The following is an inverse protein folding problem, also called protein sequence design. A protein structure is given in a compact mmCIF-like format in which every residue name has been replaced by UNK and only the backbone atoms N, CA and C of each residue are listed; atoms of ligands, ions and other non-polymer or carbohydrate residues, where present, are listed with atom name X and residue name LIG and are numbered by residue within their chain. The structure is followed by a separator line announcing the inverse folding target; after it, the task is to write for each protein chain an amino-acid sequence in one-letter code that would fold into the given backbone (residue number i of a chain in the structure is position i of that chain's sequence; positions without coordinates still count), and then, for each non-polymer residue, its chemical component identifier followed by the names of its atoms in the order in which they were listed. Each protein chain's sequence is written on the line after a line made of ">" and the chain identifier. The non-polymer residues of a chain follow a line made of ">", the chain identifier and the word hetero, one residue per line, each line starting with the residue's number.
data_IF_712656554156
#
_entry.id   IF_712656554156
#
_cell.length_a   1.000
_cell.length_b   1.000
_cell.length_c   1.000
_cell.angle_alpha   90.00
_cell.angle_beta   90.00
_cell.angle_gamma   90.00
#
_symmetry.space_group_name_H-M   'P 1'
#
loop_
_entity.id
_entity.type
_entity.pdbx_description
1 polymer ?
#
# COMPACT_ATOMS: atom_id res chain seq x y z
N UNK A 1 5.70 7.45 10.12
CA UNK A 1 6.59 6.05 11.17
C UNK A 1 5.88 5.97 12.27
N UNK A 2 5.67 6.60 13.13
CA UNK A 2 4.83 6.36 14.19
C UNK A 2 3.63 5.61 14.06
N UNK A 3 2.78 5.54 13.13
CA UNK A 3 1.88 5.15 12.88
C UNK A 3 1.86 3.01 12.79
N UNK A 4 3.00 2.88 12.36
CA UNK A 4 3.13 1.39 11.97
C UNK A 4 4.18 1.03 12.62
N UNK A 5 5.12 1.65 13.21
CA UNK A 5 5.96 1.10 14.13
C UNK A 5 6.18 2.30 15.40
N UNK A 6 4.99 1.62 16.21
CA UNK A 6 5.25 2.40 17.49
C UNK A 6 6.48 1.97 18.18
N UNK A 7 7.03 0.61 18.11
CA UNK A 7 8.21 0.48 19.00
C UNK A 7 9.43 1.40 18.93
N UNK A 8 9.22 2.80 17.98
CA UNK A 8 9.83 3.56 17.71
C UNK A 8 11.81 3.14 16.79
N UNK A 9 11.91 1.66 16.03
CA UNK A 9 12.28 1.66 15.17
C UNK A 9 12.54 2.56 14.37
N UNK A 10 14.21 2.61 14.02
CA UNK A 10 14.56 3.72 12.91
C UNK A 10 14.61 3.12 11.73
N UNK A 11 13.59 3.38 10.81
CA UNK A 11 13.63 2.68 9.75
C UNK A 11 12.91 3.56 8.53
N UNK A 12 14.06 3.74 7.19
CA UNK A 12 13.48 4.65 6.77
C UNK A 12 12.36 4.60 5.53
N UNK A 13 11.90 5.88 4.81
CA UNK A 13 10.97 5.79 3.68
C UNK A 13 11.21 4.65 3.17
N UNK A 14 12.12 4.31 2.39
CA UNK A 14 12.49 3.50 1.54
C UNK A 14 12.27 2.11 2.06
N UNK A 15 12.07 1.97 3.57
CA UNK A 15 11.57 0.77 3.94
C UNK A 15 10.27 0.34 3.80
N UNK A 16 9.22 1.15 3.82
CA UNK A 16 7.80 1.63 3.55
C UNK A 16 7.91 1.34 1.98
N UNK A 17 8.42 1.24 1.49
CA UNK A 17 7.86 1.35 0.04
C UNK A 17 8.54 -0.17 -0.66
N UNK A 18 9.60 -1.15 -0.03
CA UNK A 18 9.84 -2.55 0.06
C UNK A 18 8.13 -3.01 0.60
N UNK A 19 7.65 -2.94 1.95
CA UNK A 19 6.73 -2.99 1.91
C UNK A 19 4.91 -2.73 1.43
N UNK A 20 5.41 -1.93 0.43
CA UNK A 20 4.17 -1.64 -0.35
C UNK A 20 4.32 -2.46 -1.72
N UNK A 21 5.16 -2.51 -2.19
CA UNK A 21 5.95 -3.39 -3.29
C UNK A 21 5.00 -5.04 -3.07
N UNK A 22 5.78 -5.53 -2.02
CA UNK A 22 5.34 -6.86 -1.25
C UNK A 22 3.82 -6.86 -1.24
N UNK A 23 3.59 -5.73 -1.08
CA UNK A 23 1.64 -6.06 -0.61
C UNK A 23 0.93 -5.84 -2.05
N UNK A 24 1.13 -5.10 -2.64
CA UNK A 24 1.01 -5.15 -3.89
C UNK A 24 1.06 -6.31 -5.11
N UNK A 25 2.15 -7.08 -5.04
CA UNK A 25 2.26 -8.16 -5.46
C UNK A 25 1.45 -9.05 -5.28
N UNK A 26 1.47 -9.47 -3.59
CA UNK A 26 0.43 -10.37 -2.85
C UNK A 26 -1.10 -9.82 -3.68
N UNK A 27 -2.00 -8.64 -3.21
CA UNK A 27 -2.67 -8.51 -3.86
C UNK A 27 -3.02 -8.80 -5.57
N UNK A 28 -2.55 -8.74 -5.99
CA UNK A 28 -2.23 -8.95 -7.42
C UNK A 28 -2.23 -10.06 -8.13
N UNK A 29 -1.56 -11.18 -6.79
CA UNK A 29 -2.00 -12.39 -6.51
C UNK A 29 -3.64 -13.10 -6.33
N UNK A 30 -4.13 -12.20 -5.76
CA UNK A 30 -5.54 -12.35 -5.31
C UNK A 30 -6.77 -11.96 -6.27
N UNK A 31 -6.46 -10.76 -6.85
CA UNK A 31 -6.87 -9.56 -7.22
C UNK A 31 -6.48 -8.92 -8.13
N UNK A 32 -6.29 -9.75 -9.49
CA UNK A 32 -5.73 -8.86 -10.55
C UNK A 32 -5.81 -8.04 -11.38
N UNK A 33 -7.70 -8.00 -11.47
CA UNK A 33 -8.09 -7.06 -11.82
C UNK A 33 -8.10 -5.61 -11.46
N UNK A 34 -7.69 -5.28 -10.13
CA UNK A 34 -8.38 -4.04 -9.31
C UNK A 34 -6.90 -3.42 -8.64
N UNK A 35 -7.02 -2.47 -8.80
CA UNK A 35 -5.68 -1.67 -8.38
C UNK A 35 -5.95 -0.83 -6.82
N UNK A 36 -5.73 -1.31 -5.78
CA UNK A 36 -6.29 -1.35 -4.29
C UNK A 36 -5.28 -0.08 -3.88
N UNK A 37 -3.90 0.21 -4.24
CA UNK A 37 -2.81 0.66 -3.26
C UNK A 37 -2.35 1.55 -4.63
N UNK A 38 -2.27 3.10 -4.50
CA UNK A 38 -2.24 3.96 -5.46
C UNK A 38 -1.17 4.55 -5.18
N UNK A 39 0.01 5.23 -5.74
CA UNK A 39 1.76 6.34 -5.21
C UNK A 39 0.56 7.44 -5.09
N UNK A 40 0.96 8.40 -4.62
CA UNK A 40 0.40 9.79 -4.77
C UNK A 40 1.88 10.25 -4.28
N UNK A 41 2.23 10.92 -5.53
CA UNK A 41 3.55 12.39 -5.32
C UNK A 41 3.39 12.85 -4.51
N UNK A 42 5.02 13.23 -3.78
CA UNK A 42 4.93 13.86 -2.59
C UNK A 42 3.86 14.07 -1.08
N UNK A 43 2.99 12.36 -1.32
CA UNK A 43 2.58 12.27 -0.24
C UNK A 43 2.40 11.13 0.15
N UNK A 44 2.83 9.98 -0.28
CA UNK A 44 2.69 8.54 -0.01
C UNK A 44 2.15 7.57 -0.54
N UNK A 45 1.19 6.51 0.19
CA UNK A 45 0.32 5.78 -0.58
C UNK A 45 -1.42 5.68 -0.24
N UNK A 46 -2.13 5.81 -0.97
CA UNK A 46 -3.41 5.79 -0.97
C UNK A 46 -4.13 4.25 -0.79
N UNK A 47 -5.26 3.87 0.46
CA UNK A 47 -5.50 2.08 0.00
C UNK A 47 -7.29 3.04 -0.62
N UNK A 48 -7.48 2.40 -1.76
CA UNK A 48 -8.72 2.79 -2.32
C UNK A 48 -9.75 1.14 -2.30
N UNK A 49 -10.83 1.32 -1.76
CA UNK A 49 -11.40 0.41 -1.33
C UNK A 49 -12.67 -0.47 -2.93
N UNK A 50 -12.99 1.31 -3.25
CA UNK A 50 -13.78 1.50 -4.75
C UNK A 50 -13.37 0.45 -5.69
N UNK A 51 -11.75 0.43 -5.53
CA UNK A 51 -11.49 -0.17 -6.62
C UNK A 51 -12.11 -1.84 -6.06
N UNK A 52 -12.26 -2.41 -5.05
CA UNK A 52 -12.32 -3.49 -5.27
C UNK A 52 -14.10 -3.67 -5.13
N UNK A 53 -15.35 -2.86 -5.00
CA UNK A 53 -16.58 -3.32 -5.71
C UNK A 53 -16.42 -2.96 -7.43
N UNK A 54 -16.44 -3.81 -8.22
CA UNK A 54 -17.16 -3.97 -9.54
C UNK A 54 -18.70 -2.60 -9.07
N UNK A 55 -18.40 -1.72 -10.15
CA UNK A 55 -19.95 -0.84 -10.35
C UNK A 55 -21.09 -1.96 -10.19
N UNK A 56 -22.00 -1.28 -9.58
CA UNK A 56 -23.60 -1.28 -9.83
C UNK A 56 -23.88 -2.52 -10.49
#
# INVERSE_FOLDING_TARGET
>A
MNRIYPDQRIVSDRTIDSHIKKLRKKLIELIPDKEIICSVYGVGYRYDLQAIEPDK
#
